data_IF_200003312361
#
_entry.id   IF_200003312361
#
_cell.length_a   1.000
_cell.length_b   1.000
_cell.length_c   1.000
_cell.angle_alpha   90.00
_cell.angle_beta   90.00
_cell.angle_gamma   90.00
#
_symmetry.space_group_name_H-M   'P 1'
#
loop_
_entity.id
_entity.type
_entity.pdbx_description
1 polymer ?
#
# COMPACT_ATOMS: atom_id res chain seq x y z
N UNK A 1 6.79 -18.36 17.07
CA UNK A 1 7.01 -17.18 15.90
C UNK A 1 6.35 -16.04 16.14
N UNK A 2 7.32 -14.39 16.22
CA UNK A 2 6.77 -12.79 16.41
C UNK A 2 6.97 -12.36 15.45
N UNK A 3 5.43 -11.87 14.76
CA UNK A 3 5.40 -11.32 13.55
C UNK A 3 5.55 -10.22 13.59
N UNK A 4 6.34 -8.94 12.90
CA UNK A 4 5.96 -7.49 13.07
C UNK A 4 5.70 -7.13 11.58
N UNK A 5 4.44 -6.08 11.70
CA UNK A 5 4.35 -5.60 10.18
C UNK A 5 4.77 -4.71 10.51
N UNK A 6 4.88 -3.82 9.41
CA UNK A 6 5.89 -2.44 9.35
C UNK A 6 5.40 -1.45 8.14
N UNK A 7 5.35 0.31 8.55
CA UNK A 7 4.95 1.04 7.53
C UNK A 7 5.42 1.98 7.76
N UNK A 8 5.09 3.16 6.78
CA UNK A 8 6.12 4.72 6.63
C UNK A 8 4.52 5.42 6.20
N UNK A 9 4.42 6.78 6.91
CA UNK A 9 3.11 7.23 7.19
C UNK A 9 3.56 8.78 7.39
N UNK A 10 3.34 9.56 6.25
CA UNK A 10 3.37 10.93 6.64
C UNK A 10 2.19 11.27 5.66
N UNK A 11 1.94 12.39 6.63
CA UNK A 11 0.53 12.98 6.34
C UNK A 11 -0.55 12.32 5.70
N UNK A 12 -0.70 10.95 6.07
CA UNK A 12 -1.99 9.74 5.89
C UNK A 12 -3.13 10.64 5.63
N UNK A 13 -3.53 11.41 6.93
CA UNK A 13 -5.21 11.78 6.51
C UNK A 13 -5.21 13.29 5.44
N UNK A 14 -3.91 13.75 5.34
CA UNK A 14 -4.47 14.90 3.99
C UNK A 14 -4.08 13.90 3.00
N UNK A 15 -3.57 13.10 2.49
CA UNK A 15 -3.19 12.17 1.58
C UNK A 15 -4.18 10.96 1.15
N UNK A 16 -5.52 11.21 2.39
CA UNK A 16 -6.67 10.31 1.92
C UNK A 16 -6.20 8.97 1.50
N UNK A 17 -5.35 8.83 2.59
CA UNK A 17 -5.00 7.57 3.29
C UNK A 17 -5.78 6.94 4.67
N UNK A 18 -5.68 5.23 4.63
CA UNK A 18 -6.34 4.69 5.57
C UNK A 18 -5.35 4.49 6.69
N UNK A 19 -4.65 5.52 7.48
CA UNK A 19 -3.75 4.57 8.55
C UNK A 19 -4.33 4.18 9.39
N UNK A 20 -5.38 4.85 9.97
CA UNK A 20 -5.96 4.21 11.24
C UNK A 20 -6.98 3.04 11.24
N UNK A 21 -7.43 2.24 9.96
CA UNK A 21 -8.41 1.45 9.38
C UNK A 21 -7.47 0.40 9.36
N UNK A 22 -5.94 0.91 8.67
CA UNK A 22 -4.78 -0.49 8.47
C UNK A 22 -4.59 -0.79 9.65
N UNK A 23 -4.19 0.35 10.69
CA UNK A 23 -3.53 -0.34 11.56
C UNK A 23 -4.21 -1.11 12.48
N UNK A 24 -5.46 -0.62 13.08
CA UNK A 24 -6.76 -1.49 13.86
C UNK A 24 -6.77 -2.57 13.14
N UNK A 25 -6.84 -2.71 11.89
CA UNK A 25 -7.07 -3.86 11.03
C UNK A 25 -6.25 -5.05 11.20
N UNK A 26 -5.15 -5.12 11.34
CA UNK A 26 -3.81 -5.90 11.66
C UNK A 26 -3.23 -6.12 12.89
N UNK A 27 -3.79 -5.44 13.85
CA UNK A 27 -3.59 -5.65 15.30
C UNK A 27 -3.66 -7.22 16.04
N UNK A 28 -4.95 -7.60 15.53
CA UNK A 28 -4.83 -9.06 15.32
C UNK A 28 -3.73 -10.36 14.81
N UNK A 29 -3.35 -9.54 13.61
CA UNK A 29 -2.38 -10.60 12.64
C UNK A 29 -1.29 -10.42 13.24
N UNK A 30 -0.71 -9.36 13.50
CA UNK A 30 0.86 -8.73 14.15
C UNK A 30 1.08 -9.08 15.75
N UNK A 31 1.90 -9.20 16.66
CA UNK A 31 2.82 -9.34 17.66
C UNK A 31 3.22 -7.79 17.64
N UNK A 32 3.64 -7.40 16.87
CA UNK A 32 3.96 -5.82 16.87
C UNK A 32 4.10 -4.91 15.21
N UNK A 33 3.42 -3.58 15.82
CA UNK A 33 3.33 -3.05 13.99
C UNK A 33 4.52 -2.07 14.30
N UNK A 34 5.34 -2.16 13.36
CA UNK A 34 6.22 -0.41 13.44
C UNK A 34 5.95 0.84 12.47
N UNK A 35 5.43 1.69 13.24
CA UNK A 35 4.90 2.45 12.19
C UNK A 35 6.59 3.88 11.98
N UNK A 36 7.38 3.85 11.30
CA UNK A 36 7.90 5.08 10.70
C UNK A 36 7.28 6.47 10.16
N UNK A 37 6.88 7.67 11.07
CA UNK A 37 5.93 8.31 11.01
C UNK A 37 6.99 9.85 10.72
N UNK A 38 6.89 10.23 9.76
CA UNK A 38 7.11 11.39 8.55
C UNK A 38 7.21 12.77 8.95
N UNK A 39 7.39 13.10 10.51
CA UNK A 39 6.46 14.04 11.46
C UNK A 39 5.42 15.03 10.19
N UNK A 40 4.42 14.34 10.07
CA UNK A 40 3.22 14.33 9.61
C UNK A 40 2.62 16.48 10.38
N UNK A 41 2.32 17.22 9.30
CA UNK A 41 1.65 18.34 9.43
C UNK A 41 0.03 18.02 9.89
N UNK A 42 -0.25 17.38 9.95
CA UNK A 42 -1.69 16.78 9.92
C UNK A 42 -2.07 15.72 11.13
N UNK A 43 -3.31 15.00 11.55
CA UNK A 43 -3.59 15.11 12.52
C UNK A 43 -3.17 13.41 12.77
N UNK A 44 -2.63 12.69 11.55
CA UNK A 44 -1.60 11.51 11.72
C UNK A 44 -1.16 10.90 12.88
N UNK A 45 -0.71 11.59 12.99
CA UNK A 45 0.17 11.33 14.45
C UNK A 45 -0.64 10.98 15.77
N UNK A 46 -1.23 11.55 15.49
CA UNK A 46 -2.19 12.09 17.24
C UNK A 46 -3.36 10.90 16.88
N UNK A 47 -3.46 10.23 15.70
CA UNK A 47 -4.87 9.44 15.31
C UNK A 47 -3.87 7.90 16.00
N UNK A 48 -2.16 7.71 15.10
CA UNK A 48 -2.26 6.56 15.23
C UNK A 48 -1.61 6.15 16.65
N UNK A 49 -1.15 7.58 17.23
CA UNK A 49 -0.42 6.92 18.55
C UNK A 49 -0.96 6.38 19.74
N UNK A 50 -2.39 6.64 19.22
CA UNK A 50 -3.95 6.45 20.47
C UNK A 50 -4.22 5.16 20.16
N UNK A 51 -3.56 4.22 19.16
CA UNK A 51 -4.59 3.15 18.60
C UNK A 51 -4.11 1.61 19.69
N UNK A 52 -2.63 1.90 19.75
CA UNK A 52 -2.74 0.28 20.83
C UNK A 52 -1.07 0.51 20.99
N UNK A 53 -1.14 -0.25 22.02
CA UNK A 53 0.59 -0.71 23.18
C UNK A 53 1.50 -1.26 21.59
N UNK A 54 0.85 -2.46 21.11
CA UNK A 54 1.47 -3.15 19.90
C UNK A 54 2.16 -2.49 19.16
N UNK A 55 1.68 -0.94 19.22
CA UNK A 55 2.13 0.22 18.07
C UNK A 55 3.22 1.33 17.84
N UNK A 56 4.59 0.70 18.31
CA UNK A 56 6.10 1.36 17.97
C UNK A 56 5.84 2.31 16.86
N UNK A 57 5.83 3.42 17.14
CA UNK A 57 6.14 4.53 16.03
C UNK A 57 7.71 5.27 16.82
N UNK A 58 8.16 4.74 15.69
CA UNK A 58 9.21 6.17 15.12
C UNK A 58 9.75 7.00 14.58
N UNK A 59 10.02 8.11 14.66
CA UNK A 59 9.25 9.32 13.92
C UNK A 59 11.31 10.00 13.14
N UNK A 60 11.40 10.00 11.88
CA UNK A 60 12.11 10.62 11.19
C UNK A 60 12.01 11.69 9.94
N UNK A 61 12.91 12.22 9.67
CA UNK A 61 12.91 13.38 8.60
C UNK A 61 13.17 12.27 7.28
N UNK A 62 11.80 12.53 6.41
CA UNK A 62 11.72 12.13 4.94
C UNK A 62 12.71 13.32 4.09
N UNK A 63 13.74 12.58 3.58
CA UNK A 63 14.31 13.80 2.45
C UNK A 63 13.70 14.00 1.32
N UNK A 64 13.42 15.13 0.94
CA UNK A 64 12.85 15.40 -0.45
C UNK A 64 12.84 13.74 -1.51
N UNK A 65 12.06 13.34 -2.08
CA UNK A 65 12.38 12.46 -2.90
C UNK A 65 12.98 12.62 -4.07
N UNK A 66 14.22 11.56 -4.35
CA UNK A 66 14.75 11.84 -5.80
C UNK A 66 15.09 9.86 -6.27
N UNK A 67 15.16 10.22 -7.32
CA UNK A 67 15.39 8.93 -7.87
C UNK A 67 14.45 7.45 -7.87
N UNK A 68 14.34 6.40 -8.51
CA UNK A 68 13.63 5.12 -8.34
C UNK A 68 13.80 4.76 -7.03
N UNK A 69 14.27 4.66 -5.97
CA UNK A 69 14.28 4.31 -4.70
C UNK A 69 14.13 5.48 -3.27
N UNK A 70 13.06 6.51 -3.78
CA UNK A 70 12.82 7.43 -3.09
C UNK A 70 12.23 7.23 -1.71
N UNK A 71 11.85 6.31 -1.66
CA UNK A 71 10.86 5.29 -0.97
C UNK A 71 11.79 4.42 0.34
N UNK A 72 12.89 4.43 -0.05
CA UNK A 72 13.69 3.01 0.59
C UNK A 72 14.18 3.56 2.02
N UNK A 73 14.59 4.44 1.97
CA UNK A 73 15.15 5.15 3.20
C UNK A 73 14.49 5.15 4.59
N UNK A 74 13.18 5.82 4.12
CA UNK A 74 11.86 5.18 5.51
C UNK A 74 11.14 4.42 5.64
N UNK A 75 11.15 3.76 4.77
CA UNK A 75 10.72 2.25 4.73
C UNK A 75 12.24 1.32 5.14
N UNK A 76 13.05 1.72 5.32
CA UNK A 76 14.84 1.06 5.63
C UNK A 76 14.20 1.17 7.48
N UNK A 77 14.14 2.75 7.42
CA UNK A 77 14.07 2.76 9.19
C UNK A 77 13.23 1.72 9.60
N UNK A 78 11.55 2.20 9.30
CA UNK A 78 10.98 1.19 9.62
C UNK A 78 10.93 -0.29 9.90
N UNK A 79 11.52 -0.86 8.68
CA UNK A 79 11.87 -2.73 9.02
C UNK A 79 12.87 -2.74 9.97
N UNK A 80 14.20 -1.72 10.00
CA UNK A 80 15.25 -1.59 11.40
C UNK A 80 15.17 -1.49 12.11
N UNK A 81 13.51 -1.00 12.56
CA UNK A 81 13.22 -0.91 14.03
C UNK A 81 12.44 -1.87 14.53
N UNK A 82 11.96 -3.14 13.23
CA UNK A 82 11.42 -4.28 13.80
C UNK A 82 12.07 -4.96 14.62
N UNK A 83 11.14 -6.28 15.25
CA UNK A 83 11.49 -7.38 16.26
C UNK A 83 11.31 -8.66 16.42
N UNK A 84 10.44 -8.57 14.99
CA UNK A 84 10.05 -9.93 15.00
C UNK A 84 10.89 -11.07 14.29
N UNK A 85 10.29 -12.14 14.08
CA UNK A 85 11.53 -13.27 13.39
C UNK A 85 10.95 -13.06 11.87
N UNK A 86 9.88 -12.93 11.51
CA UNK A 86 9.44 -12.19 10.13
C UNK A 86 8.69 -10.79 10.30
N UNK A 87 9.18 -10.50 8.98
CA UNK A 87 8.03 -9.28 9.46
C UNK A 87 7.35 -9.12 7.60
N UNK A 88 6.64 -8.46 8.08
CA UNK A 88 5.64 -8.11 6.48
C UNK A 88 5.15 -6.31 6.37
N UNK A 89 5.65 -5.92 5.01
CA UNK A 89 6.01 -4.34 4.73
C UNK A 89 4.11 -4.37 3.93
N UNK A 90 3.90 -3.13 4.87
CA UNK A 90 2.25 -3.09 4.29
C UNK A 90 2.37 -1.44 4.43
N UNK A 91 2.25 -0.67 2.97
CA UNK A 91 1.70 0.75 2.85
C UNK A 91 0.28 1.07 3.49
N UNK A 92 -0.18 2.49 3.72
CA UNK A 92 -1.39 2.26 4.72
C UNK A 92 -2.51 2.35 3.99
N UNK A 93 -2.70 1.92 2.84
CA UNK A 93 -3.87 1.44 2.03
C UNK A 93 -3.76 0.14 1.43
N UNK A 94 -2.62 -1.21 2.24
CA UNK A 94 -2.81 -2.01 1.68
C UNK A 94 -3.04 -2.63 2.99
N UNK A 95 -4.13 -4.16 3.19
CA UNK A 95 -5.00 -4.57 3.78
C UNK A 95 -4.90 -6.31 3.83
N UNK A 96 -3.96 -6.77 4.47
CA UNK A 96 -4.49 -8.14 4.44
C UNK A 96 -5.83 -8.99 4.98
N UNK A 97 -6.55 -9.71 3.96
CA UNK A 97 -7.82 -10.47 4.86
C UNK A 97 -8.02 -10.99 6.31
N UNK A 98 -8.49 -10.29 7.39
CA UNK A 98 -8.46 -10.95 8.21
C UNK A 98 -8.50 -12.54 8.17
N UNK A 99 -9.32 -13.00 7.09
CA UNK A 99 -9.65 -14.52 7.30
C UNK A 99 -8.41 -15.19 6.54
N UNK A 100 -7.61 -14.69 6.44
CA UNK A 100 -6.50 -15.19 5.94
C UNK A 100 -5.17 -15.30 7.15
N UNK A 101 -5.60 -14.80 7.96
CA UNK A 101 -4.32 -14.21 9.25
C UNK A 101 -3.98 -15.08 10.07
N UNK A 102 -4.43 -16.40 10.64
CA UNK A 102 -4.49 -17.66 10.81
C UNK A 102 -3.38 -18.64 9.92
N UNK A 103 -3.98 -19.00 8.79
CA UNK A 103 -3.45 -19.54 7.88
C UNK A 103 -1.82 -18.52 7.25
N UNK A 104 -1.90 -17.08 7.26
CA UNK A 104 -0.71 -16.60 7.15
C UNK A 104 0.56 -16.79 8.14
N UNK A 105 0.11 -16.73 9.11
CA UNK A 105 0.85 -17.23 10.48
C UNK A 105 1.60 -18.89 10.64
N UNK A 106 0.50 -19.51 10.26
CA UNK A 106 1.13 -20.71 10.47
C UNK A 106 2.05 -21.08 8.68
N UNK A 107 1.40 -20.20 7.78
CA UNK A 107 2.68 -20.51 6.71
C UNK A 107 3.98 -20.36 7.00
N UNK A 108 3.90 -18.90 7.36
CA UNK A 108 4.99 -18.62 7.66
C UNK A 108 5.95 -19.16 8.76
N UNK A 109 5.23 -19.51 10.06
CA UNK A 109 6.02 -20.33 11.05
C UNK A 109 6.71 -21.65 10.45
N UNK A 110 6.30 -22.45 9.32
CA UNK A 110 6.30 -23.49 8.80
C UNK A 110 7.22 -23.45 7.40
N UNK A 111 7.82 -22.15 7.52
CA UNK A 111 8.44 -21.80 6.10
C UNK A 111 9.98 -21.84 6.00
N UNK A 112 10.79 -22.24 5.93
CA UNK A 112 12.33 -22.29 5.22
C UNK A 112 12.32 -21.24 4.23
N UNK A 113 12.03 -20.02 4.04
CA UNK A 113 12.30 -19.42 2.86
C UNK A 113 13.21 -18.05 3.61
N UNK A 114 13.15 -17.31 2.73
CA UNK A 114 13.99 -15.86 3.64
C UNK A 114 12.76 -15.31 3.05
N UNK A 115 12.00 -14.93 1.93
CA UNK A 115 11.42 -14.19 1.38
C UNK A 115 9.83 -15.13 0.59
N UNK A 116 8.42 -14.16 0.69
CA UNK A 116 7.70 -14.39 0.00
C UNK A 116 6.55 -13.65 -0.71
N UNK A 117 6.59 -13.83 -1.87
CA UNK A 117 5.71 -13.03 -2.90
C UNK A 117 3.83 -13.09 -2.12
N UNK A 118 3.65 -11.85 -2.48
CA UNK A 118 1.93 -11.84 -1.87
C UNK A 118 0.84 -11.02 -3.42
N UNK A 119 -0.21 -11.63 -3.46
CA UNK A 119 -0.78 -11.59 -4.46
C UNK A 119 -1.58 -9.74 -4.52
N UNK A 120 -1.73 -8.64 -5.04
CA UNK A 120 -2.49 -7.71 -4.87
C UNK A 120 -3.74 -8.13 -5.90
N UNK A 121 -4.78 -7.55 -5.27
CA UNK A 121 -6.12 -7.09 -5.71
C UNK A 121 -6.30 -5.39 -5.44
N UNK A 122 -5.75 -4.71 -6.75
CA UNK A 122 -6.19 -3.43 -6.35
C UNK A 122 -7.52 -2.63 -6.85
N UNK A 123 -7.77 -2.23 -5.90
CA UNK A 123 -8.88 -1.75 -5.76
C UNK A 123 -9.42 -0.52 -6.44
N UNK A 124 -10.13 0.22 -7.15
CA UNK A 124 -10.35 1.50 -8.18
C UNK A 124 -11.89 2.42 -7.91
N UNK A 125 -11.41 3.38 -7.22
CA UNK A 125 -12.39 4.34 -6.80
C UNK A 125 -13.63 3.64 -5.76
N UNK A 126 -13.74 2.60 -5.85
CA UNK A 126 -14.41 2.03 -4.40
C UNK A 126 -14.11 0.66 -4.35
N UNK A 127 -14.33 0.02 -3.12
CA UNK A 127 -14.53 -1.22 -2.50
C UNK A 127 -14.61 -1.93 -3.29
N UNK A 128 -15.82 -2.00 -4.72
CA UNK A 128 -16.94 -2.63 -5.15
C UNK A 128 -16.20 -3.11 -6.82
N UNK A 129 -14.66 -2.66 -7.04
CA UNK A 129 -14.26 -2.61 -8.49
C UNK A 129 -12.81 -2.46 -8.24
N UNK A 130 -12.42 -3.49 -8.94
CA UNK A 130 -10.83 -3.99 -9.01
C UNK A 130 -10.23 -3.87 -10.63
N UNK A 131 -8.77 -3.73 -10.49
CA UNK A 131 -8.42 -3.47 -11.71
C UNK A 131 -7.83 -5.02 -11.97
N UNK A 132 -8.02 -5.58 -13.40
CA UNK A 132 -7.83 -6.96 -13.34
C UNK A 132 -6.58 -6.78 -14.22
N UNK A 133 -5.88 -5.93 -14.51
CA UNK A 133 -4.76 -6.09 -15.66
C UNK A 133 -3.75 -4.68 -14.94
N UNK A 134 -2.88 -5.07 -13.55
CA UNK A 134 -2.36 -4.26 -12.91
C UNK A 134 -1.12 -3.62 -13.86
N UNK A 135 -0.95 -4.86 -14.71
CA UNK A 135 0.85 -3.95 -16.00
C UNK A 135 0.01 -2.80 -16.69
N UNK A 136 -0.98 -2.85 -17.60
CA UNK A 136 -2.05 -1.12 -17.88
C UNK A 136 -1.78 0.20 -17.02
N UNK A 137 -1.53 0.09 -15.69
CA UNK A 137 -1.69 0.86 -14.78
C UNK A 137 0.10 1.15 -14.15
N UNK A 138 0.80 -0.06 -14.51
CA UNK A 138 2.11 -0.20 -13.68
C UNK A 138 2.27 -0.26 -12.61
N UNK A 139 1.20 -1.23 -11.85
CA UNK A 139 1.32 -2.09 -10.81
C UNK A 139 1.45 -3.15 -10.86
N UNK A 140 2.15 -4.10 -10.00
CA UNK A 140 2.34 -5.47 -9.88
C UNK A 140 1.22 -5.73 -9.01
N UNK A 141 1.16 -7.23 -9.81
CA UNK A 141 0.54 -8.11 -9.35
C UNK A 141 0.66 -8.91 -8.21
N UNK A 142 1.50 -8.82 -7.78
CA UNK A 142 2.70 -9.40 -6.97
C UNK A 142 3.80 -8.42 -6.29
N UNK A 143 3.82 -8.44 -5.07
CA UNK A 143 4.99 -7.82 -4.62
C UNK A 143 5.60 -8.87 -3.56
N UNK A 144 7.37 -8.75 -3.44
CA UNK A 144 8.24 -9.62 -2.74
C UNK A 144 7.89 -8.30 -0.97
N UNK A 145 6.91 -8.64 -0.19
CA UNK A 145 6.97 -8.05 0.81
C UNK A 145 6.88 -8.66 2.58
N UNK A 146 6.75 -10.20 2.23
CA UNK A 146 6.70 -10.96 3.51
C UNK A 146 8.24 -11.74 3.32
N UNK A 147 9.11 -11.44 4.51
CA UNK A 147 10.49 -11.75 4.72
C UNK A 147 10.84 -11.92 6.16
N UNK A 148 11.82 -13.03 6.21
CA UNK A 148 13.32 -12.73 7.64
C UNK A 148 13.07 -11.39 7.81
N UNK A 149 13.80 -11.38 9.07
CA UNK A 149 13.92 -10.28 9.93
C UNK A 149 15.42 -10.44 9.76
N UNK A 150 16.15 -10.12 8.60
CA UNK A 150 17.60 -10.46 8.74
C UNK A 150 18.38 -8.91 7.51
N UNK A 151 19.39 -8.23 8.38
CA UNK A 151 20.12 -7.37 7.75
C UNK A 151 20.83 -7.26 6.52
N UNK A 152 20.63 -8.46 5.70
CA UNK A 152 20.92 -8.53 4.28
C UNK A 152 20.00 -8.35 3.48
N UNK A 153 18.52 -8.17 3.91
CA UNK A 153 17.68 -7.97 3.18
C UNK A 153 17.12 -6.59 3.04
N UNK A 154 16.79 -6.09 1.58
CA UNK A 154 17.08 -4.78 1.59
C UNK A 154 15.56 -4.05 0.72
N UNK A 155 15.49 -3.05 0.45
CA UNK A 155 14.11 -2.60 -0.15
C UNK A 155 14.70 -2.26 -1.97
N UNK A 156 13.73 -2.33 -2.85
CA UNK A 156 14.15 -2.95 -4.36
C UNK A 156 13.24 -1.57 -4.46
N UNK A 157 13.70 -1.37 -6.09
CA UNK A 157 13.25 0.00 -7.01
C UNK A 157 12.46 1.01 -6.12
N UNK A 158 11.25 1.34 -5.96
CA UNK A 158 10.60 2.55 -5.53
C UNK A 158 9.76 2.03 -4.07
N UNK A 159 10.69 1.03 -3.51
CA UNK A 159 10.30 0.34 -1.70
C UNK A 159 9.09 -0.46 -1.95
N UNK A 160 8.32 -0.94 -3.33
CA UNK A 160 7.04 -2.01 -3.33
C UNK A 160 7.97 -2.97 -3.00
N UNK A 161 9.20 -3.44 -3.10
CA UNK A 161 9.60 -5.42 -2.82
C UNK A 161 10.65 -4.93 -1.86
N UNK A 162 10.96 -6.08 -1.67
CA UNK A 162 12.67 -6.83 -0.71
C UNK A 162 13.45 -7.51 -1.93
N UNK A 163 14.70 -7.35 -1.16
CA UNK A 163 15.44 -8.48 -1.81
C UNK A 163 16.76 -9.04 -1.01
N UNK A 164 17.08 -9.84 -1.50
CA UNK A 164 18.50 -10.09 -0.89
C UNK A 164 19.70 -9.09 -1.35
N UNK A 165 20.56 -8.61 -0.12
CA UNK A 165 21.68 -7.58 -0.63
C UNK A 165 22.31 -8.53 -1.44
N UNK A 166 22.94 -7.96 -2.60
CA UNK A 166 23.96 -8.41 -3.48
C UNK A 166 22.88 -9.41 -4.36
N UNK A 167 21.88 -9.72 -4.43
CA UNK A 167 21.30 -10.84 -5.38
C UNK A 167 20.52 -10.38 -6.74
N UNK A 168 20.15 -10.69 -7.70
CA UNK A 168 19.48 -10.19 -8.62
C UNK A 168 18.04 -10.35 -8.16
N UNK A 169 16.87 -9.24 -8.04
CA UNK A 169 15.52 -9.63 -7.94
C UNK A 169 15.03 -10.53 -8.56
N UNK A 170 14.37 -11.67 -8.15
CA UNK A 170 13.46 -12.51 -8.63
C UNK A 170 12.41 -12.36 -8.30
N UNK A 171 11.55 -12.22 -9.50
CA UNK A 171 9.99 -12.24 -9.67
C UNK A 171 9.47 -13.97 -9.08
N UNK A 172 9.92 -14.83 -9.68
CA UNK A 172 9.02 -16.07 -9.23
C UNK A 172 9.67 -17.39 -7.98
N UNK A 173 10.27 -16.05 -6.46
CA UNK A 173 10.58 -17.30 -5.43
C UNK A 173 10.04 -17.23 -4.68
N UNK A 174 9.07 -18.24 -4.76
CA UNK A 174 8.50 -18.31 -2.81
C UNK A 174 6.99 -17.86 -3.18
N UNK A 175 5.81 -18.03 -3.90
CA UNK A 175 4.90 -17.49 -4.28
C UNK A 175 3.74 -17.91 -2.83
N UNK A 176 2.91 -17.23 -1.99
CA UNK A 176 2.31 -17.20 -1.61
C UNK A 176 0.66 -17.27 -2.05
N UNK A 177 -0.19 -18.06 -1.54
CA UNK A 177 -1.37 -18.12 -2.20
C UNK A 177 -2.48 -16.33 -1.30
N UNK A 178 -1.30 -16.20 -0.30
CA UNK A 178 -2.63 -15.05 0.26
C UNK A 178 -2.41 -14.03 -0.41
N UNK A 179 -3.32 -12.76 0.24
CA UNK A 179 -3.79 -11.50 -0.86
C UNK A 179 -3.65 -10.38 0.06
N UNK A 180 -3.43 -9.31 -0.73
CA UNK A 180 -3.86 -8.05 -0.26
C UNK A 180 -4.63 -7.26 -1.26
N UNK A 181 -5.88 -6.51 -0.24
CA UNK A 181 -6.49 -6.18 -0.85
C UNK A 181 -5.65 -4.41 -0.39
N UNK A 182 -5.41 -4.25 -1.89
CA UNK A 182 -4.77 -2.80 -2.03
C UNK A 182 -5.87 -1.27 -2.76
N UNK A 183 -6.27 -0.48 -1.80
CA UNK A 183 -6.69 0.78 -1.65
C UNK A 183 -6.79 1.79 -2.07
N UNK A 184 -5.27 1.72 -2.96
CA UNK A 184 -4.59 3.12 -3.37
C UNK A 184 -5.02 4.04 -4.43
N UNK A 185 -6.11 3.33 -5.03
CA UNK A 185 -7.14 4.18 -6.22
C UNK A 185 -8.05 4.75 -5.40
N UNK A 186 -8.64 4.21 -4.12
CA UNK A 186 -9.93 4.85 -3.41
C UNK A 186 -9.26 6.03 -2.67
N UNK A 187 -8.75 7.48 -3.42
CA UNK A 187 -8.54 8.69 -2.66
C UNK A 187 -9.57 9.82 -3.62
N UNK A 188 -9.77 10.73 -3.01
CA UNK A 188 -9.88 11.80 -3.35
C UNK A 188 -9.15 11.87 -4.73
N UNK A 189 -9.93 12.32 -5.87
CA UNK A 189 -9.55 12.65 -7.36
C UNK A 189 -8.08 13.56 -7.08
N UNK A 190 -7.98 14.71 -6.83
CA UNK A 190 -7.57 15.65 -6.51
C UNK A 190 -6.22 15.27 -6.02
N UNK A 191 -6.48 14.48 -4.71
CA UNK A 191 -4.92 14.15 -3.83
C UNK A 191 -4.55 12.78 -4.12
N UNK A 192 -5.30 12.44 -5.34
CA UNK A 192 -4.87 11.13 -6.54
C UNK A 192 -3.43 12.01 -7.38
N UNK A 193 -3.89 12.48 -8.24
CA UNK A 193 -3.81 13.31 -8.91
C UNK A 193 -2.06 14.39 -8.23
N UNK A 194 -2.18 15.01 -7.16
CA UNK A 194 -1.46 15.27 -6.07
C UNK A 194 -0.28 14.20 -5.95
N UNK A 195 -0.58 12.99 -5.19
CA UNK A 195 0.75 11.76 -5.38
C UNK A 195 1.34 11.56 -6.61
N UNK A 196 0.30 11.41 -8.01
CA UNK A 196 0.71 11.07 -9.01
C UNK A 196 2.21 11.95 -9.93
N UNK A 197 1.58 13.02 -9.59
CA UNK A 197 2.44 13.71 -9.84
C UNK A 197 3.90 14.23 -9.01
N UNK A 198 3.79 14.14 -7.97
CA UNK A 198 4.70 14.17 -7.05
C UNK A 198 5.68 12.77 -7.29
N UNK A 199 5.31 11.48 -7.32
CA UNK A 199 5.77 10.04 -7.59
C UNK A 199 6.69 9.93 -8.92
N UNK A 200 5.92 10.86 -9.87
CA UNK A 200 5.98 10.34 -11.75
C UNK A 200 7.50 11.62 -11.61
N UNK A 201 7.21 13.20 -11.08
CA UNK A 201 8.82 13.84 -10.33
C UNK A 201 10.15 13.20 -9.99
N UNK A 202 9.60 12.76 -8.79
CA UNK A 202 10.64 11.92 -7.97
C UNK A 202 11.52 10.59 -8.91
N UNK A 203 10.62 10.13 -9.66
CA UNK A 203 11.25 8.61 -10.28
C UNK A 203 12.06 9.10 -11.27
N UNK A 204 11.68 10.35 -11.49
CA UNK A 204 12.13 10.84 -13.04
C UNK A 204 13.32 11.83 -12.53
N UNK A 205 13.76 11.92 -11.46
CA UNK A 205 15.01 13.06 -10.55
C UNK A 205 14.66 14.48 -11.08
N UNK A 206 13.53 14.60 -11.30
CA UNK A 206 13.33 16.07 -11.07
C UNK A 206 12.99 16.51 -10.28
N UNK A 207 13.87 17.55 -9.61
CA UNK A 207 12.91 18.60 -8.81
C UNK A 207 11.48 19.04 -8.90
N UNK A 208 11.14 18.34 -7.42
CA UNK A 208 9.44 18.58 -7.21
C UNK A 208 9.43 20.04 -7.00
N UNK A 209 8.84 20.67 -7.90
CA UNK A 209 8.31 21.93 -7.92
C UNK A 209 6.83 22.16 -7.40
N UNK A 210 5.92 22.43 -6.43
CA UNK A 210 5.24 22.91 -6.40
C UNK A 210 4.04 23.48 -7.52
N UNK A 211 3.30 22.21 -7.54
CA UNK A 211 2.08 22.77 -8.92
C UNK A 211 0.83 22.69 -8.13
N UNK A 212 0.01 23.95 -8.44
CA UNK A 212 -1.24 23.78 -8.46
C UNK A 212 -2.09 22.63 -9.32
N UNK A 213 -2.94 21.84 -8.50
CA UNK A 213 -3.36 20.57 -9.00
C UNK A 213 -4.28 20.70 -10.26
N UNK A 214 -4.92 22.01 -10.32
CA UNK A 214 -5.58 22.17 -11.72
C UNK A 214 -4.27 22.16 -12.63
N UNK A 215 -3.35 22.47 -12.88
CA UNK A 215 -2.31 22.68 -13.63
C UNK A 215 -1.49 21.28 -13.55
N UNK A 216 -1.33 20.71 -12.37
CA UNK A 216 -0.72 19.47 -12.54
C UNK A 216 -1.38 18.68 -13.35
N UNK A 217 -2.81 18.46 -13.27
CA UNK A 217 -3.99 17.71 -14.18
C UNK A 217 -3.85 17.78 -15.87
N UNK A 218 -3.23 19.30 -16.07
CA UNK A 218 -3.25 19.92 -17.52
C UNK A 218 -1.79 18.80 -18.08
N UNK A 219 -1.35 18.60 -17.41
CA UNK A 219 0.35 18.07 -17.72
C UNK A 219 0.90 16.58 -17.24
N UNK A 220 -0.57 15.66 -16.94
CA UNK A 220 -0.63 14.56 -16.72
C UNK A 220 -1.03 13.90 -18.17
N UNK A 221 -0.46 12.85 -18.87
CA UNK A 221 -1.68 12.74 -19.83
C UNK A 221 -2.11 11.08 -19.44
N UNK A 222 -2.46 10.91 -18.73
CA UNK A 222 -2.91 10.24 -18.12
C UNK A 222 -4.51 10.50 -16.49
N UNK A 223 -5.19 10.72 -17.08
CA UNK A 223 -6.54 10.80 -16.05
C UNK A 223 -6.85 9.29 -15.62
N UNK A 224 -7.29 9.29 -14.00
CA UNK A 224 -7.68 7.48 -13.96
C UNK A 224 -9.02 8.15 -14.32
N UNK A 225 -9.83 8.90 -14.56
CA UNK A 225 -11.19 9.09 -15.45
C UNK A 225 -10.42 8.89 -17.35
N UNK A 226 -9.51 8.63 -17.82
CA UNK A 226 -9.40 8.21 -18.72
C UNK A 226 -10.23 6.88 -19.22
N UNK A 227 -11.04 6.48 -20.61
CA UNK A 227 -11.64 5.33 -20.60
C UNK A 227 -10.86 4.31 -20.82
N UNK A 228 -9.56 4.35 -21.26
CA UNK A 228 -8.05 2.50 -21.75
C UNK A 228 -8.43 2.32 -20.01
N UNK A 229 -8.07 3.14 -18.64
CA UNK A 229 -8.18 2.36 -17.43
C UNK A 229 -9.80 1.66 -17.21
N UNK A 230 -10.61 2.10 -17.72
CA UNK A 230 -11.87 1.29 -17.58
C UNK A 230 -12.26 0.06 -18.21
N UNK A 231 -11.52 -0.41 -19.06
CA UNK A 231 -11.66 -1.60 -20.05
C UNK A 231 -10.91 -2.85 -19.17
N UNK A 232 -10.76 -2.71 -18.08
CA UNK A 232 -9.79 -3.64 -17.79
C UNK A 232 -10.48 -3.67 -15.78
N UNK A 233 -11.58 -3.03 -15.40
CA UNK A 233 -11.74 -2.72 -14.32
C UNK A 233 -13.26 -3.60 -14.44
N UNK A 234 -13.12 -4.83 -12.88
CA UNK A 234 -14.55 -5.77 -12.75
C UNK A 234 -15.10 -5.51 -11.74
N UNK A 235 -16.06 -6.14 -11.54
CA UNK A 235 -16.80 -6.11 -10.11
C UNK A 235 -15.78 -6.90 -9.67
N UNK A 236 -15.65 -6.36 -7.97
CA UNK A 236 -14.90 -7.82 -7.13
C UNK A 236 -16.53 -8.44 -6.51
N UNK A 237 -16.51 -9.34 -6.58
CA UNK A 237 -17.71 -10.39 -5.75
C UNK A 237 -16.57 -11.44 -4.41
N UNK A 238 -15.43 -11.28 -4.45
CA UNK A 238 -15.33 -11.64 -3.26
C UNK A 238 -16.13 -11.44 -1.92
N UNK A 239 -15.45 -11.90 -0.77
CA UNK A 239 -15.30 -11.22 0.83
C UNK A 239 -15.30 -9.99 0.59
N UNK A 240 -15.58 -9.17 1.39
CA UNK A 240 -14.97 -7.47 1.88
C UNK A 240 -14.60 -7.86 3.31
N UNK A 241 -13.46 -7.36 3.48
CA UNK A 241 -12.45 -7.27 4.50
C UNK A 241 -13.32 -6.48 5.61
N UNK A 242 -13.26 -6.51 7.29
CA UNK A 242 -13.73 -6.37 8.21
C UNK A 242 -14.09 -4.35 8.07
N UNK A 243 -12.64 -3.86 7.84
CA UNK A 243 -13.11 -2.41 8.29
C UNK A 243 -13.53 -1.84 6.54
N UNK A 244 -13.97 -2.59 5.56
CA UNK A 244 -14.88 -1.95 4.96
C UNK A 244 -16.06 -2.25 5.17
N UNK A 245 -16.69 -3.54 5.77
CA UNK A 245 -18.00 -3.89 6.60
C UNK A 245 -18.25 -2.88 7.42
N UNK A 246 -17.19 -2.30 8.01
CA UNK A 246 -17.80 -1.54 9.44
C UNK A 246 -17.86 -0.24 9.13
N UNK A 247 -17.21 0.17 8.13
CA UNK A 247 -17.08 1.53 7.68
C UNK A 247 -16.86 1.80 6.40
N UNK A 248 -18.19 1.37 5.10
CA UNK A 248 -18.06 0.89 3.70
C UNK A 248 -17.85 2.46 2.98
N UNK A 249 -18.00 3.21 3.49
CA UNK A 249 -18.29 4.67 2.93
C UNK A 249 -16.82 5.50 2.95
N UNK A 250 -15.91 5.08 4.14
CA UNK A 250 -14.54 5.56 3.85
C UNK A 250 -13.86 5.03 2.75
N UNK A 251 -14.75 3.88 1.92
CA UNK A 251 -13.94 3.20 0.77
C UNK A 251 -14.54 3.24 -0.53
N UNK A 252 -15.27 4.90 -0.34
CA UNK A 252 -15.67 5.35 -1.41
C UNK A 252 -15.67 6.55 -2.09
N UNK A 253 -14.73 6.95 -3.07
CA UNK A 253 -14.43 8.29 -3.44
C UNK A 253 -15.18 9.23 -4.64
N UNK A 254 -15.58 8.17 -5.27
CA UNK A 254 -16.83 8.46 -6.47
C UNK A 254 -17.34 7.86 -6.86
N UNK A 255 -18.40 8.56 -6.84
CA UNK A 255 -20.04 7.67 -6.39
C UNK A 255 -20.84 7.70 -7.68
N UNK A 256 -20.65 8.64 -8.55
CA UNK A 256 -22.01 9.01 -9.72
C UNK A 256 -20.97 8.58 -10.79
N UNK A 257 -19.68 8.14 -11.31
CA UNK A 257 -19.38 7.86 -12.56
C UNK A 257 -18.94 6.18 -12.72
N UNK A 258 -18.83 5.55 -11.34
CA UNK A 258 -18.75 4.07 -10.80
C UNK A 258 -20.11 3.53 -10.84
N UNK A 259 -20.88 4.40 -10.30
CA UNK A 259 -22.08 3.29 -10.18
C UNK A 259 -22.56 3.33 -11.57
N UNK A 260 -22.48 4.21 -12.39
CA UNK A 260 -23.09 4.47 -13.60
C UNK A 260 -22.51 3.17 -15.34
N UNK A 261 -20.93 3.32 -14.65
CA UNK A 261 -19.97 1.96 -14.97
C UNK A 261 -20.76 0.40 -14.67
N UNK A 262 -20.48 0.52 -12.93
CA UNK A 262 -21.13 -0.64 -12.48
C UNK A 262 -22.61 -1.28 -12.67
N UNK A 263 -23.23 -0.35 -13.36
CA UNK A 263 -24.49 -0.81 -13.90
C UNK A 263 -24.79 -1.24 -15.35
N UNK A 264 -23.71 -0.52 -15.84
CA UNK A 264 -23.25 -0.90 -17.75
C UNK A 264 -22.71 -2.37 -17.27
N UNK A 265 -21.60 -2.97 -16.25
CA UNK A 265 -21.31 -4.20 -16.40
C UNK A 265 -22.32 -5.47 -15.93
N UNK A 266 -23.04 -4.76 -15.50
CA UNK A 266 -24.74 -5.88 -14.93
C UNK A 266 -25.46 -6.27 -16.23
N UNK A 267 -25.56 -5.39 -17.16
CA UNK A 267 -26.02 -5.89 -18.38
C UNK A 267 -25.76 -6.47 -19.81
N UNK A 268 -24.76 -6.99 -19.45
CA UNK A 268 -23.59 -7.80 -20.08
C UNK A 268 -23.36 -9.03 -19.63
#
# INVERSE_FOLDING_TARGET
MKLTIYTAIKNGIENDLHPVAMLRHHLPLADEIVVNEGFSSDNTYELISKISSKIKIIRTEWKVPSGIDWCNDFKTNAKNAASGDWCIHLDSDEFIPEWEFAKLRNFLEQSTSLMHSIKFINFYGNYKIYHCNPRAVNWPDRKMIMHRNLPEIEFWGDGSNVKLRGSEFAWDTDESSFTVHHMGMIRDPAVLRKKWWIQGRAISGKKVKWVPPDLAFKLMPHDWRDPQFFEDLRVFNGPYIKCVRDDPKEFIRDRNKLIGYISSLKTK
#
